data_IF_950123277650
#
_entry.id   IF_950123277650
#
_cell.length_a   1.000
_cell.length_b   1.000
_cell.length_c   1.000
_cell.angle_alpha   90.00
_cell.angle_beta   90.00
_cell.angle_gamma   90.00
#
_symmetry.space_group_name_H-M   'P 1'
#
loop_
_entity.id
_entity.type
_entity.pdbx_description
1 polymer ?
#
# COMPACT_ATOMS: atom_id res chain seq x y z
N UNK A 1 -9.71 6.93 -19.64
CA UNK A 1 -9.48 6.17 -18.68
C UNK A 1 -9.78 6.44 -16.91
N UNK A 2 -8.97 7.55 -16.84
CA UNK A 2 -9.61 8.50 -15.78
C UNK A 2 -11.06 7.88 -14.88
N UNK A 3 -11.96 8.74 -15.83
CA UNK A 3 -13.18 8.43 -14.94
C UNK A 3 -13.42 6.74 -15.13
N UNK A 4 -13.27 5.90 -15.40
CA UNK A 4 -13.38 4.46 -15.49
C UNK A 4 -12.43 3.88 -14.28
N UNK A 5 -11.39 4.56 -13.72
CA UNK A 5 -11.04 3.93 -12.59
C UNK A 5 -11.22 4.61 -11.29
N UNK A 6 -12.22 5.91 -11.68
CA UNK A 6 -12.36 6.59 -10.82
C UNK A 6 -14.32 6.72 -10.51
N UNK A 7 -14.59 6.25 -10.90
CA UNK A 7 -16.45 6.15 -11.38
C UNK A 7 -16.74 7.63 -11.15
N UNK A 8 -16.19 8.86 -11.43
CA UNK A 8 -16.57 9.68 -11.09
C UNK A 8 -16.06 10.71 -12.75
N UNK A 9 -16.90 12.27 -13.05
CA UNK A 9 -16.69 12.45 -13.93
C UNK A 9 -15.30 13.50 -13.96
N UNK A 10 -13.95 13.70 -14.56
CA UNK A 10 -12.94 14.06 -14.38
C UNK A 10 -13.36 15.91 -13.99
N UNK A 11 -13.98 16.33 -13.91
CA UNK A 11 -14.51 18.07 -13.26
C UNK A 11 -14.42 17.83 -11.93
N UNK A 12 -15.04 16.83 -11.47
CA UNK A 12 -15.21 16.68 -10.32
C UNK A 12 -13.75 15.85 -9.41
N UNK A 13 -12.67 15.60 -10.19
CA UNK A 13 -11.79 15.39 -9.27
C UNK A 13 -10.74 16.42 -9.02
N UNK A 14 -10.13 16.46 -7.92
CA UNK A 14 -8.90 16.95 -7.66
C UNK A 14 -7.79 17.06 -8.62
N UNK A 15 -7.42 18.19 -8.87
CA UNK A 15 -6.41 18.61 -10.07
C UNK A 15 -4.92 17.99 -9.55
N UNK A 16 -4.68 17.92 -8.60
CA UNK A 16 -3.72 16.54 -8.01
C UNK A 16 -3.94 15.28 -8.89
N UNK A 17 -4.68 14.71 -8.92
CA UNK A 17 -4.88 13.49 -9.50
C UNK A 17 -3.82 13.49 -10.77
N UNK A 18 -4.12 14.61 -11.28
CA UNK A 18 -3.65 14.33 -12.67
C UNK A 18 -1.95 14.37 -13.10
N UNK A 19 -1.28 15.17 -12.12
CA UNK A 19 0.30 15.67 -11.40
C UNK A 19 1.34 14.45 -11.45
N UNK A 20 0.50 12.97 -12.10
CA UNK A 20 1.08 11.91 -11.85
C UNK A 20 1.63 11.71 -13.23
N UNK A 21 1.28 12.36 -14.14
CA UNK A 21 1.84 11.84 -15.93
C UNK A 21 2.95 13.27 -16.31
N UNK A 22 3.92 12.67 -15.88
CA UNK A 22 4.89 13.77 -16.79
C UNK A 22 4.64 13.98 -17.78
N UNK A 23 4.58 14.88 -19.13
CA UNK A 23 4.74 15.14 -20.25
C UNK A 23 6.10 15.20 -20.88
N UNK A 24 6.80 14.50 -21.49
CA UNK A 24 7.87 14.15 -21.96
C UNK A 24 8.22 15.07 -23.17
N UNK A 25 9.52 15.62 -23.68
CA UNK A 25 9.73 16.20 -25.04
C UNK A 25 11.10 15.66 -25.86
N UNK A 26 10.88 14.31 -24.90
CA UNK A 26 12.42 13.75 -25.32
C UNK A 26 11.58 12.07 -26.03
N UNK A 27 12.47 11.50 -26.81
CA UNK A 27 12.27 10.04 -26.91
C UNK A 27 12.41 9.35 -25.95
N UNK A 28 12.12 9.32 -24.77
CA UNK A 28 12.56 8.44 -23.52
C UNK A 28 10.54 7.70 -22.90
N UNK A 29 10.66 6.54 -23.30
CA UNK A 29 9.28 5.74 -23.13
C UNK A 29 9.62 4.93 -21.72
N UNK A 30 10.79 5.40 -21.05
CA UNK A 30 10.63 4.88 -19.62
C UNK A 30 9.66 5.15 -18.73
N UNK A 31 8.77 4.35 -18.00
CA UNK A 31 7.30 4.36 -17.29
C UNK A 31 7.66 5.42 -15.72
N UNK A 32 8.62 5.07 -15.40
CA UNK A 32 9.65 6.02 -14.16
C UNK A 32 11.02 6.74 -14.67
N UNK A 33 10.96 7.87 -13.94
CA UNK A 33 12.04 8.64 -13.74
C UNK A 33 13.09 8.22 -12.82
N UNK A 34 13.23 7.17 -12.15
CA UNK A 34 14.02 6.46 -10.88
C UNK A 34 15.28 6.01 -11.67
N UNK A 35 16.48 5.99 -10.71
CA UNK A 35 17.82 5.51 -11.03
C UNK A 35 18.14 4.32 -11.32
N UNK A 36 16.86 3.37 -10.33
CA UNK A 36 16.86 2.05 -9.91
C UNK A 36 15.42 1.38 -10.22
N UNK A 37 15.43 0.77 -11.08
CA UNK A 37 14.24 0.27 -11.57
C UNK A 37 14.55 -1.57 -11.84
N UNK A 38 13.88 -2.31 -11.45
CA UNK A 38 13.46 -3.59 -11.70
C UNK A 38 12.73 -4.39 -10.94
N UNK A 39 12.49 -5.44 -11.43
CA UNK A 39 11.95 -6.69 -10.61
C UNK A 39 12.49 -7.58 -10.03
N UNK A 40 12.25 -8.30 -8.61
CA UNK A 40 12.91 -9.07 -8.32
C UNK A 40 12.45 -10.70 -8.90
N UNK A 41 13.69 -11.61 -9.22
CA UNK A 41 13.57 -12.38 -9.66
C UNK A 41 13.28 -13.79 -8.96
N UNK A 42 12.26 -14.68 -9.44
CA UNK A 42 11.57 -15.03 -8.28
C UNK A 42 10.06 -14.51 -7.77
N UNK A 43 10.27 -13.50 -7.83
CA UNK A 43 9.09 -12.47 -7.97
C UNK A 43 9.03 -11.84 -6.15
N UNK A 44 7.75 -10.84 -5.87
CA UNK A 44 7.58 -9.74 -4.80
C UNK A 44 7.69 -11.13 -3.42
N UNK A 45 6.97 -12.57 -3.95
CA UNK A 45 6.95 -13.67 -2.61
C UNK A 45 8.08 -14.35 -2.22
N UNK A 46 8.56 -14.38 -2.86
CA UNK A 46 10.34 -14.74 -2.44
C UNK A 46 11.07 -13.70 -2.00
N UNK A 47 10.97 -12.44 -2.25
CA UNK A 47 11.37 -11.13 -1.69
C UNK A 47 11.11 -11.31 -0.41
N UNK A 48 9.87 -10.96 -0.11
CA UNK A 48 8.94 -10.80 1.17
C UNK A 48 9.31 -12.25 2.04
N UNK A 49 9.08 -13.32 1.37
CA UNK A 49 9.53 -14.68 2.31
C UNK A 49 11.17 -14.49 2.96
N UNK A 50 11.94 -14.16 2.25
CA UNK A 50 13.20 -14.00 2.64
C UNK A 50 13.50 -12.66 3.62
N UNK A 51 12.98 -11.31 3.51
CA UNK A 51 12.78 -10.38 4.53
C UNK A 51 11.99 -10.81 6.07
N UNK A 52 11.15 -11.57 5.64
CA UNK A 52 10.85 -12.18 7.34
C UNK A 52 11.48 -13.67 8.12
N UNK A 53 12.11 -14.17 6.96
CA UNK A 53 13.14 -15.54 7.67
C UNK A 53 13.53 -15.29 8.75
N UNK A 54 13.10 -16.61 9.70
CA UNK A 54 13.62 -16.33 11.31
C UNK A 54 12.43 -15.39 12.21
N UNK A 55 11.09 -15.05 11.41
CA UNK A 55 10.32 -14.11 12.37
C UNK A 55 9.02 -15.01 12.20
N UNK A 56 8.49 -14.73 13.66
CA UNK A 56 6.78 -15.58 13.72
C UNK A 56 6.13 -14.46 12.66
N UNK A 57 5.50 -15.35 11.58
CA UNK A 57 4.35 -14.76 11.55
C UNK A 57 3.12 -15.59 11.14
N UNK A 58 1.91 -14.93 11.57
CA UNK A 58 0.65 -15.67 11.18
C UNK A 58 -0.29 -15.10 10.38
N UNK A 59 -0.45 -15.86 9.64
CA UNK A 59 -1.74 -15.50 8.26
C UNK A 59 -2.96 -16.07 8.60
N UNK A 60 -3.84 -15.33 7.74
CA UNK A 60 -5.63 -15.57 8.59
C UNK A 60 -5.90 -15.31 9.40
N UNK A 61 -5.07 -14.36 10.28
CA UNK A 61 -5.56 -13.46 11.72
C UNK A 61 -5.70 -12.11 11.40
N UNK A 62 -7.05 -11.93 11.73
CA UNK A 62 -7.36 -10.65 12.45
C UNK A 62 -6.76 -9.91 13.83
N UNK A 63 -6.53 -8.58 13.37
CA UNK A 63 -5.49 -7.74 14.28
C UNK A 63 -6.70 -7.10 15.15
N UNK A 64 -7.92 -6.61 14.83
CA UNK A 64 -9.03 -6.09 15.51
C UNK A 64 -9.91 -7.22 16.58
N UNK A 65 -10.01 -8.24 15.51
CA UNK A 65 -10.97 -9.22 15.89
C UNK A 65 -10.11 -9.82 17.38
N UNK A 66 -8.87 -9.75 17.59
CA UNK A 66 -7.84 -10.41 18.41
C UNK A 66 -7.33 -9.78 19.21
N UNK A 67 -7.52 -8.23 19.25
CA UNK A 67 -7.08 -7.63 19.65
C UNK A 67 -6.57 -7.00 21.36
N UNK A 68 -6.84 -7.22 22.16
CA UNK A 68 -6.66 -7.57 23.43
C UNK A 68 -5.68 -8.64 23.67
N UNK A 69 -5.94 -10.01 22.70
CA UNK A 69 -4.90 -10.87 23.17
C UNK A 69 -3.58 -11.27 22.03
N UNK A 70 -3.54 -9.95 21.33
CA UNK A 70 -1.85 -9.69 20.19
C UNK A 70 -1.43 -8.66 21.06
N UNK A 71 -2.37 -7.17 21.87
CA UNK A 71 -1.84 -6.60 22.25
C UNK A 71 -1.32 -7.02 23.92
N UNK A 72 -1.64 -8.01 24.39
CA UNK A 72 -0.78 -8.57 25.59
C UNK A 72 0.41 -9.49 25.24
N UNK A 73 0.67 -9.18 24.12
CA UNK A 73 2.06 -10.17 23.32
C UNK A 73 2.97 -9.32 23.27
N UNK A 74 2.77 -7.74 22.91
CA UNK A 74 4.08 -6.84 22.46
C UNK A 74 3.66 -5.77 23.22
N UNK A 75 4.91 -5.36 24.40
CA UNK A 75 4.83 -4.13 24.62
C UNK A 75 4.68 -2.68 23.84
N UNK A 76 5.02 -2.82 22.37
CA UNK A 76 4.59 -2.17 21.44
C UNK A 76 4.40 -2.19 19.72
N UNK A 77 3.44 -1.44 19.23
CA UNK A 77 2.58 -1.96 17.99
C UNK A 77 2.69 -1.24 16.87
N UNK A 78 3.22 -1.73 15.67
CA UNK A 78 3.39 -1.08 14.77
C UNK A 78 1.95 -1.57 14.19
N UNK A 79 0.93 -0.50 13.43
CA UNK A 79 -0.72 -0.66 12.78
C UNK A 79 -0.14 -0.36 11.84
N UNK A 80 -0.10 -1.10 10.12
CA UNK A 80 -0.33 -0.29 9.42
C UNK A 80 -1.98 -1.42 7.86
N UNK A 81 -2.98 -1.43 9.21
CA UNK A 81 -4.34 -1.69 8.73
C UNK A 81 -4.94 -0.22 8.50
N UNK A 82 -6.15 -0.48 8.51
CA UNK A 82 -6.67 1.37 8.46
C UNK A 82 -7.10 2.13 9.78
N UNK A 83 -7.37 3.06 9.31
CA UNK A 83 -7.11 3.84 10.82
C UNK A 83 -8.53 4.14 11.21
N UNK A 84 -9.35 3.96 10.13
CA UNK A 84 -10.61 4.48 10.68
C UNK A 84 -11.29 3.02 11.27
N UNK A 85 -11.03 1.96 10.95
CA UNK A 85 -11.18 0.57 11.31
C UNK A 85 -10.89 0.15 12.27
N UNK A 86 -9.53 1.15 13.15
CA UNK A 86 -8.76 0.85 14.60
C UNK A 86 -9.92 1.60 15.03
N UNK A 87 -10.60 2.62 15.51
CA UNK A 87 -11.56 3.72 15.90
C UNK A 87 -12.88 2.81 15.92
N UNK A 88 -13.33 2.52 15.13
CA UNK A 88 -14.37 1.68 15.14
C UNK A 88 -15.68 2.58 14.37
N UNK A 89 -14.86 3.40 13.52
CA UNK A 89 -14.93 4.52 12.27
C UNK A 89 -16.15 5.55 12.97
N UNK A 90 -15.60 6.56 14.63
CA UNK A 90 -15.99 6.38 15.19
C UNK A 90 -15.37 8.19 15.32
N UNK A 91 -14.62 8.39 14.41
CA UNK A 91 -13.57 9.49 14.75
C UNK A 91 -13.78 10.41 13.53
N UNK A 92 -14.58 10.24 12.70
CA UNK A 92 -14.70 10.78 11.25
C UNK A 92 -14.95 12.02 11.14
#
# INVERSE_FOLDING_TARGET
>A
YTEKQWGRDCKDLPAFIIKRLPVRLTFDNNYFNALYQGIPIGGYTKMIANLLDGIEVRLNTDYLENKAALDALADKIVYTGPIDAYFDYKLG
#
